data_IF_497463809956
#
_entry.id   IF_497463809956
#
_cell.length_a   1.000
_cell.length_b   1.000
_cell.length_c   1.000
_cell.angle_alpha   90.00
_cell.angle_beta   90.00
_cell.angle_gamma   90.00
#
_symmetry.space_group_name_H-M   'P 1'
#
loop_
_entity.id
_entity.type
_entity.pdbx_description
1 polymer ?
#
# COMPACT_ATOMS: atom_id res chain seq x y z
N UNK A 1 20.20 30.12 -5.05
CA UNK A 1 20.69 29.17 -4.53
C UNK A 1 19.12 28.46 -4.85
N UNK A 2 18.50 27.12 -6.12
CA UNK A 2 17.45 26.37 -6.20
C UNK A 2 17.09 25.32 -4.89
N UNK A 3 16.09 25.34 -4.91
CA UNK A 3 15.03 24.23 -3.76
C UNK A 3 14.55 23.82 -3.89
N UNK A 4 13.87 22.68 -3.53
CA UNK A 4 13.02 21.85 -4.35
C UNK A 4 12.25 21.64 -2.76
N UNK A 5 10.89 21.30 -3.01
CA UNK A 5 10.16 21.51 -1.36
C UNK A 5 8.83 20.63 -1.90
N UNK A 6 8.74 18.98 -1.44
CA UNK A 6 7.54 18.17 -1.71
C UNK A 6 6.33 18.17 -1.12
N UNK A 7 5.36 18.42 -1.18
CA UNK A 7 3.90 18.31 -0.56
C UNK A 7 2.96 18.53 -0.81
N UNK A 8 2.11 17.51 0.05
CA UNK A 8 0.96 16.86 -0.51
C UNK A 8 0.65 16.15 -2.24
N UNK A 9 2.04 15.49 -2.99
CA UNK A 9 1.68 15.30 -3.95
C UNK A 9 2.26 16.33 -4.99
N UNK A 10 2.56 17.92 -4.40
CA UNK A 10 3.08 18.84 -5.53
C UNK A 10 4.34 19.11 -5.46
N UNK A 11 5.12 19.50 -6.58
CA UNK A 11 6.49 19.93 -5.94
C UNK A 11 6.75 21.26 -6.73
N UNK A 12 7.58 21.90 -5.76
CA UNK A 12 7.32 23.43 -5.86
C UNK A 12 9.07 23.42 -6.18
N UNK A 13 9.24 24.20 -6.76
CA UNK A 13 10.37 24.69 -7.53
C UNK A 13 10.72 26.41 -6.93
N UNK A 14 11.80 26.76 -5.71
CA UNK A 14 12.03 28.13 -5.59
C UNK A 14 13.14 28.33 -5.79
N UNK A 15 13.62 29.54 -6.05
CA UNK A 15 14.64 30.04 -6.58
C UNK A 15 14.26 31.98 -6.36
N UNK A 16 15.72 32.41 -6.06
CA UNK A 16 15.66 34.03 -6.31
C UNK A 16 16.12 34.02 -7.41
N UNK A 17 15.31 35.43 -8.36
CA UNK A 17 15.87 35.83 -9.17
C UNK A 17 14.54 36.66 -9.87
N UNK A 18 14.66 38.14 -9.95
CA UNK A 18 13.65 38.98 -10.57
C UNK A 18 13.25 38.97 -12.48
N UNK A 19 14.02 37.69 -13.07
CA UNK A 19 13.77 37.74 -14.44
C UNK A 19 13.40 36.30 -14.68
N UNK A 20 12.68 36.61 -16.04
CA UNK A 20 12.07 35.54 -17.02
C UNK A 20 12.77 34.41 -16.79
N UNK A 21 12.46 32.99 -16.86
CA UNK A 21 13.02 32.06 -16.86
C UNK A 21 12.31 30.57 -17.59
N UNK A 22 13.11 29.84 -17.98
CA UNK A 22 12.03 28.82 -18.55
C UNK A 22 12.55 27.16 -17.97
N UNK A 23 11.62 25.92 -17.27
CA UNK A 23 11.85 24.84 -17.35
C UNK A 23 12.09 24.32 -17.87
N UNK A 24 13.17 23.58 -18.94
CA UNK A 24 12.87 22.06 -20.10
C UNK A 24 12.82 21.07 -19.24
N UNK A 25 12.02 20.02 -19.17
CA UNK A 25 11.69 18.58 -18.75
C UNK A 25 11.71 17.57 -20.01
N UNK A 26 12.36 16.63 -19.87
CA UNK A 26 12.00 15.85 -21.19
C UNK A 26 11.31 16.32 -22.59
N UNK A 27 11.73 17.55 -22.66
CA UNK A 27 11.24 18.37 -24.05
C UNK A 27 10.21 19.27 -24.23
N UNK A 28 9.42 18.94 -22.84
CA UNK A 28 8.75 20.24 -22.43
C UNK A 28 8.98 20.95 -21.81
N UNK A 29 8.80 22.63 -22.58
CA UNK A 29 9.19 23.98 -22.03
C UNK A 29 8.11 24.46 -20.96
N UNK A 30 8.15 25.00 -19.41
CA UNK A 30 7.49 25.74 -19.02
C UNK A 30 8.17 26.73 -18.65
N UNK A 31 7.46 28.12 -18.82
CA UNK A 31 7.65 29.59 -18.14
C UNK A 31 7.82 29.28 -16.49
N UNK A 32 8.81 30.12 -16.19
CA UNK A 32 8.79 30.62 -14.61
C UNK A 32 8.22 31.95 -14.89
N UNK A 33 7.36 32.57 -14.13
CA UNK A 33 6.88 34.10 -14.11
C UNK A 33 7.33 34.73 -13.03
N UNK A 34 7.50 34.16 -12.38
CA UNK A 34 7.78 34.33 -10.65
C UNK A 34 8.89 33.33 -9.99
N UNK A 35 9.38 33.59 -8.82
CA UNK A 35 10.30 33.11 -8.05
C UNK A 35 10.34 31.45 -7.72
N UNK A 36 8.95 31.23 -7.76
CA UNK A 36 8.81 29.73 -7.75
C UNK A 36 7.74 29.15 -8.67
N UNK A 37 7.72 27.81 -8.61
CA UNK A 37 6.91 27.41 -9.56
C UNK A 37 6.35 26.17 -9.12
N UNK A 38 5.13 25.55 -9.10
CA UNK A 38 4.71 24.39 -8.31
C UNK A 38 3.78 22.97 -9.41
N UNK A 39 4.32 22.24 -9.50
CA UNK A 39 3.93 21.13 -10.41
C UNK A 39 3.26 19.94 -9.58
N UNK A 40 2.34 19.53 -10.08
CA UNK A 40 1.79 18.39 -9.80
C UNK A 40 2.58 17.20 -10.09
N UNK A 41 2.88 16.25 -9.34
CA UNK A 41 4.35 15.32 -9.22
C UNK A 41 3.85 13.79 -10.32
N UNK A 42 2.72 14.01 -10.76
CA UNK A 42 2.60 13.01 -12.07
C UNK A 42 2.47 13.85 -13.51
N UNK A 43 2.90 15.57 -13.55
CA UNK A 43 3.00 15.59 -15.04
C UNK A 43 4.01 15.84 -15.48
N UNK A 44 5.03 15.64 -14.85
CA UNK A 44 7.20 15.24 -15.04
C UNK A 44 7.36 14.59 -15.02
N UNK A 45 8.31 13.51 -15.84
CA UNK A 45 9.26 12.90 -14.71
C UNK A 45 10.40 13.60 -14.34
N UNK A 46 10.77 14.34 -13.77
CA UNK A 46 11.87 14.99 -12.74
C UNK A 46 12.91 14.23 -12.41
N UNK A 47 12.62 13.01 -12.21
CA UNK A 47 13.64 12.09 -11.84
C UNK A 47 14.46 11.40 -12.75
N UNK A 48 14.11 10.95 -14.32
CA UNK A 48 14.80 10.54 -14.90
C UNK A 48 14.51 10.97 -16.50
N UNK A 49 14.06 12.06 -16.54
CA UNK A 49 14.62 13.15 -17.74
C UNK A 49 14.98 14.42 -17.61
N UNK A 50 15.69 14.36 -18.40
CA UNK A 50 16.88 15.68 -18.35
C UNK A 50 15.88 16.83 -18.03
N UNK A 51 16.39 18.19 -16.94
CA UNK A 51 15.60 19.10 -15.96
C UNK A 51 16.85 19.93 -16.15
N UNK A 52 16.70 21.13 -17.54
CA UNK A 52 17.07 22.13 -18.00
C UNK A 52 16.95 23.44 -17.36
N UNK A 53 17.12 24.34 -16.68
CA UNK A 53 16.92 25.61 -16.31
C UNK A 53 17.43 26.70 -17.43
N UNK A 54 16.22 26.87 -18.35
CA UNK A 54 16.86 28.07 -19.71
C UNK A 54 16.57 29.95 -18.87
N UNK A 55 17.79 30.38 -18.88
CA UNK A 55 17.94 31.90 -18.94
C UNK A 55 18.37 32.68 -19.61
N UNK A 56 18.29 33.69 -20.37
CA UNK A 56 18.38 34.71 -21.18
C UNK A 56 19.67 33.72 -22.47
N UNK A 57 18.65 32.71 -23.13
CA UNK A 57 19.14 31.68 -24.16
C UNK A 57 20.48 31.09 -23.31
N UNK A 58 21.09 31.45 -22.10
CA UNK A 58 21.88 29.78 -21.60
C UNK A 58 21.07 28.78 -20.87
N UNK A 59 21.25 27.52 -21.09
CA UNK A 59 20.33 26.26 -20.43
C UNK A 59 21.63 25.88 -19.82
N UNK A 60 21.08 25.52 -18.33
CA UNK A 60 21.81 24.53 -17.04
C UNK A 60 21.54 23.78 -16.86
N UNK A 61 21.67 22.46 -16.72
CA UNK A 61 21.35 21.23 -16.35
C UNK A 61 20.81 21.30 -14.37
N UNK A 62 19.88 20.91 -13.96
CA UNK A 62 19.64 21.08 -12.72
C UNK A 62 19.67 19.70 -11.90
N UNK A 63 19.36 18.37 -12.92
CA UNK A 63 19.23 17.29 -12.38
C UNK A 63 19.93 16.58 -11.31
N UNK A 64 20.81 17.09 -10.65
CA UNK A 64 21.40 17.18 -9.36
C UNK A 64 20.65 17.15 -7.99
N UNK A 65 19.68 17.97 -8.78
CA UNK A 65 18.76 18.31 -7.55
C UNK A 65 17.73 17.61 -7.24
N UNK A 66 17.64 16.14 -8.32
CA UNK A 66 16.30 15.28 -8.64
C UNK A 66 17.32 13.80 -8.23
N UNK A 67 18.97 13.82 -7.87
CA UNK A 67 19.92 12.70 -8.10
C UNK A 67 19.25 11.66 -6.65
N UNK A 68 19.17 12.53 -5.33
CA UNK A 68 18.97 11.69 -4.23
C UNK A 68 17.59 10.78 -4.54
N UNK A 69 15.90 11.02 -5.36
CA UNK A 69 15.28 10.30 -5.47
C UNK A 69 15.83 9.19 -6.71
N UNK A 70 16.50 9.52 -7.47
CA UNK A 70 16.84 8.50 -8.54
C UNK A 70 17.55 6.93 -8.60
N UNK A 71 16.60 5.82 -8.92
CA UNK A 71 17.14 4.55 -8.57
C UNK A 71 17.94 4.13 -10.19
N UNK A 72 18.43 3.29 -10.09
CA UNK A 72 19.51 2.30 -11.05
C UNK A 72 18.36 1.70 -11.66
N UNK A 73 17.72 1.94 -12.78
CA UNK A 73 16.73 1.18 -13.47
C UNK A 73 17.60 -0.27 -13.45
N UNK A 74 18.47 -0.59 -14.57
CA UNK A 74 19.45 -1.68 -14.69
C UNK A 74 19.40 -2.54 -13.62
N UNK A 75 19.31 -2.25 -12.53
CA UNK A 75 19.70 -3.17 -10.84
C UNK A 75 18.32 -3.38 -10.42
N UNK A 76 16.75 -3.20 -11.13
CA UNK A 76 15.41 -3.64 -10.97
C UNK A 76 15.05 -4.98 -10.92
N UNK A 77 15.83 -5.91 -11.03
CA UNK A 77 16.13 -7.43 -10.95
C UNK A 77 16.82 -7.44 -9.73
N UNK A 78 17.74 -6.86 -9.01
CA UNK A 78 18.97 -7.00 -8.70
C UNK A 78 17.96 -7.00 -6.61
N UNK A 79 17.84 -8.01 -5.94
CA UNK A 79 17.77 -8.06 -4.50
C UNK A 79 18.27 -7.56 -3.60
N UNK A 80 19.76 -7.09 -3.60
CA UNK A 80 20.40 -6.55 -2.63
C UNK A 80 20.32 -5.01 -2.56
N UNK A 81 20.32 -4.77 -4.12
CA UNK A 81 19.87 -3.49 -4.27
C UNK A 81 18.58 -2.79 -3.61
N UNK A 82 17.71 -3.71 -4.39
CA UNK A 82 16.42 -3.48 -4.05
C UNK A 82 15.35 -3.14 -2.53
N UNK A 83 16.39 -4.35 -1.85
CA UNK A 83 16.26 -4.16 -0.35
C UNK A 83 17.03 -2.96 0.34
N UNK A 84 18.18 -2.82 -0.03
CA UNK A 84 18.95 -1.46 0.80
C UNK A 84 18.42 -0.35 0.01
N UNK A 85 17.92 -0.14 -0.99
CA UNK A 85 17.36 1.34 -1.45
C UNK A 85 15.89 1.64 -1.53
N UNK A 86 15.22 0.53 -1.75
CA UNK A 86 13.59 0.44 -1.78
C UNK A 86 12.62 -0.38 -0.50
N UNK A 87 13.24 -1.28 -0.42
CA UNK A 87 12.12 -2.20 1.16
C UNK A 87 12.53 -1.86 2.36
N UNK A 88 14.09 -1.60 2.55
CA UNK A 88 14.93 -1.25 3.91
C UNK A 88 14.68 0.68 3.81
N UNK A 89 14.22 1.24 2.58
CA UNK A 89 14.10 2.90 2.75
C UNK A 89 13.44 3.19 3.53
N UNK A 90 12.22 2.50 4.49
CA UNK A 90 12.23 3.36 5.65
C UNK A 90 13.27 3.57 6.99
N UNK A 91 14.60 2.94 6.44
CA UNK A 91 15.88 3.41 7.12
C UNK A 91 16.60 4.96 6.71
N UNK A 92 15.81 5.19 5.75
CA UNK A 92 16.46 6.36 5.20
C UNK A 92 15.51 7.70 5.82
N UNK A 93 16.39 9.11 5.83
CA UNK A 93 15.92 10.37 6.35
C UNK A 93 14.80 11.32 5.13
N UNK A 94 14.06 10.06 4.41
CA UNK A 94 13.12 10.74 3.34
C UNK A 94 11.41 10.74 3.82
N UNK A 95 11.40 12.22 3.93
CA UNK A 95 9.40 12.40 4.17
C UNK A 95 8.42 11.88 3.51
N UNK A 96 7.32 11.46 4.12
CA UNK A 96 6.34 10.53 3.61
C UNK A 96 6.16 11.01 2.04
N UNK A 97 6.10 12.35 2.02
CA UNK A 97 5.86 12.54 0.37
C UNK A 97 6.89 12.57 -0.35
N UNK A 98 8.41 12.88 -0.22
CA UNK A 98 9.59 12.64 -0.89
C UNK A 98 9.34 11.10 -1.32
N UNK A 99 9.56 9.92 -0.50
CA UNK A 99 9.51 9.10 -0.82
C UNK A 99 8.10 8.49 -1.45
N UNK A 100 7.31 8.93 -1.68
CA UNK A 100 5.45 8.72 -2.54
C UNK A 100 5.82 9.69 -3.77
N UNK A 101 6.70 10.33 -4.15
CA UNK A 101 7.08 10.96 -4.91
C UNK A 101 8.22 10.00 -5.90
N UNK A 102 9.39 9.59 -5.45
CA UNK A 102 10.23 8.70 -5.87
C UNK A 102 9.50 7.33 -6.07
N UNK A 103 8.72 6.73 -5.55
CA UNK A 103 7.97 5.09 -5.63
C UNK A 103 6.93 5.43 -7.29
N UNK A 104 6.02 6.81 -6.74
CA UNK A 104 5.00 6.97 -8.48
C UNK A 104 5.77 6.73 -9.37
N UNK A 105 7.37 8.17 -9.72
CA UNK A 105 7.99 7.90 -10.56
C UNK A 105 8.13 6.69 -11.06
N UNK A 106 9.19 5.57 -10.72
CA UNK A 106 9.49 4.39 -10.26
C UNK A 106 8.72 3.36 -11.02
N UNK A 107 7.12 3.69 -10.73
CA UNK A 107 5.78 2.66 -11.25
C UNK A 107 6.10 2.45 -12.48
N UNK A 108 6.04 3.77 -13.20
CA UNK A 108 5.99 3.56 -14.96
C UNK A 108 7.71 2.93 -15.46
N UNK A 109 8.15 3.47 -14.88
CA UNK A 109 9.54 1.98 -15.59
C UNK A 109 10.06 1.02 -15.25
N UNK A 110 9.72 0.66 -13.92
CA UNK A 110 9.37 -1.01 -13.45
C UNK A 110 9.13 -2.08 -14.08
N UNK A 111 9.77 -2.94 -14.57
CA UNK A 111 9.47 -4.35 -15.20
C UNK A 111 8.03 -4.63 -14.47
N UNK A 112 6.93 -4.93 -15.64
CA UNK A 112 6.50 -5.57 -15.00
C UNK A 112 5.81 -7.02 -14.45
N UNK A 113 6.87 -8.21 -15.08
CA UNK A 113 7.68 -9.35 -14.49
C UNK A 113 7.99 -9.15 -13.67
N UNK A 114 8.77 -8.24 -13.14
CA UNK A 114 9.85 -8.31 -11.58
C UNK A 114 8.84 -8.33 -10.31
N UNK A 115 9.22 -9.58 -9.56
CA UNK A 115 9.30 -10.05 -8.46
C UNK A 115 8.43 -8.93 -7.50
N UNK A 116 9.85 -7.45 -7.65
CA UNK A 116 9.71 -6.68 -7.00
C UNK A 116 8.77 -5.48 -6.92
N UNK A 117 8.05 -5.34 -8.44
CA UNK A 117 6.86 -4.80 -8.68
C UNK A 117 5.74 -5.05 -7.37
N UNK A 118 5.07 -6.30 -7.12
CA UNK A 118 4.27 -6.30 -5.92
C UNK A 118 4.76 -5.37 -4.58
N UNK A 119 5.91 -5.36 -4.40
CA UNK A 119 6.40 -4.70 -3.30
C UNK A 119 6.22 -3.07 -3.82
N UNK A 120 6.52 -2.61 -4.84
CA UNK A 120 6.54 -1.19 -5.05
C UNK A 120 5.26 -1.11 -4.74
N UNK A 121 4.44 -1.60 -5.23
CA UNK A 121 2.80 -1.53 -5.26
C UNK A 121 2.44 -1.29 -3.90
N UNK A 122 2.78 -2.52 -3.02
CA UNK A 122 2.63 -2.17 -1.88
C UNK A 122 2.88 -1.19 -0.76
N UNK A 123 4.04 -0.74 -0.91
CA UNK A 123 4.49 0.77 -0.57
C UNK A 123 3.75 1.94 -1.15
N UNK A 124 3.36 1.85 -2.18
CA UNK A 124 2.92 2.52 -2.59
C UNK A 124 1.17 2.86 -1.85
N UNK A 125 0.66 2.34 -1.96
CA UNK A 125 -0.56 1.88 -1.34
C UNK A 125 -0.73 2.13 0.60
N UNK A 126 0.45 1.55 1.27
CA UNK A 126 0.82 2.52 2.17
C UNK A 126 0.48 4.08 2.12
N UNK A 127 1.62 4.67 1.29
CA UNK A 127 1.72 5.95 0.90
C UNK A 127 0.74 6.47 0.66
N UNK A 128 -0.45 5.87 -0.11
CA UNK A 128 -1.70 6.68 -0.58
C UNK A 128 -2.72 6.37 0.69
N UNK A 129 -2.87 5.28 1.71
CA UNK A 129 -3.30 5.63 3.02
C UNK A 129 -3.38 6.83 4.36
N UNK A 130 -1.43 6.82 4.16
CA UNK A 130 -1.10 7.85 4.69
C UNK A 130 -1.94 9.47 4.26
N UNK A 131 -2.08 9.89 2.99
CA UNK A 131 -2.77 10.86 2.69
C UNK A 131 -3.49 10.57 1.01
N UNK A 132 -4.78 9.72 1.73
CA UNK A 132 -5.74 9.38 1.07
C UNK A 132 -5.93 10.20 0.68
N UNK A 133 -6.95 11.55 0.80
CA UNK A 133 -7.49 13.46 0.20
C UNK A 133 -6.99 13.44 -0.90
N UNK A 134 -5.38 13.24 -0.77
CA UNK A 134 -4.30 14.04 -1.94
C UNK A 134 -3.99 12.89 -2.97
N UNK A 135 -3.35 11.70 -2.06
CA UNK A 135 -3.17 10.83 -3.30
C UNK A 135 -4.21 9.73 -4.01
N UNK A 136 -5.16 10.32 -3.59
CA UNK A 136 -6.31 9.00 -4.10
C UNK A 136 -6.31 8.90 -5.64
N UNK A 137 -6.01 10.17 -6.28
CA UNK A 137 -5.93 10.15 -7.95
C UNK A 137 -5.00 8.83 -8.51
N UNK A 138 -4.21 8.35 -8.16
CA UNK A 138 -3.19 7.65 -8.32
C UNK A 138 -3.70 6.06 -8.47
N UNK A 139 -5.29 6.10 -7.86
CA UNK A 139 -5.32 4.39 -7.90
C UNK A 139 -5.86 3.73 -9.19
N UNK A 140 -6.48 4.56 -10.17
CA UNK A 140 -6.01 4.21 -11.35
C UNK A 140 -5.34 3.80 -12.06
N UNK A 141 -4.07 4.83 -11.91
CA UNK A 141 -2.59 4.65 -13.09
C UNK A 141 -2.18 2.87 -11.82
N UNK A 142 -2.15 2.85 -10.70
CA UNK A 142 -1.66 1.68 -10.12
C UNK A 142 -2.55 0.20 -10.14
N UNK A 143 -3.91 0.28 -10.48
CA UNK A 143 -4.80 -0.49 -10.56
C UNK A 143 -4.49 -0.98 -11.90
N UNK A 144 -4.25 -0.11 -13.13
CA UNK A 144 -3.59 -0.75 -14.28
C UNK A 144 -2.55 -1.74 -14.09
N UNK A 145 -1.34 -0.95 -13.65
CA UNK A 145 -0.18 -1.56 -13.75
C UNK A 145 -0.57 -2.75 -12.83
N UNK A 146 -0.84 -2.64 -11.97
CA UNK A 146 -1.58 -4.45 -10.97
C UNK A 146 -1.88 -4.95 -11.37
N UNK A 147 -3.21 -5.04 -12.50
CA UNK A 147 -3.56 -5.78 -13.46
C UNK A 147 -2.69 -6.52 -14.40
N UNK A 148 -1.51 -5.77 -14.85
CA UNK A 148 -0.41 -6.71 -16.28
C UNK A 148 0.60 -7.26 -14.95
N UNK A 149 0.98 -6.42 -14.12
CA UNK A 149 1.48 -7.18 -12.70
C UNK A 149 1.40 -8.78 -12.59
N UNK A 150 0.01 -8.66 -12.71
CA UNK A 150 -0.51 -10.06 -11.86
C UNK A 150 -0.79 -11.11 -12.96
N UNK A 151 -1.39 -10.49 -14.33
CA UNK A 151 -0.84 -11.58 -15.59
C UNK A 151 0.64 -11.48 -15.62
N UNK A 152 1.59 -11.11 -15.33
CA UNK A 152 3.06 -11.39 -15.90
C UNK A 152 4.14 -12.09 -14.58
N UNK A 153 3.87 -11.66 -13.80
CA UNK A 153 4.41 -12.23 -12.13
C UNK A 153 4.18 -13.98 -12.21
N UNK A 154 4.97 -14.43 -12.20
CA UNK A 154 5.85 -15.72 -11.81
C UNK A 154 5.92 -16.15 -9.97
N UNK A 155 4.94 -16.66 -9.97
CA UNK A 155 5.15 -17.49 -8.47
C UNK A 155 5.67 -18.41 -8.00
N UNK A 156 6.90 -19.08 -7.90
CA UNK A 156 7.81 -20.10 -7.75
C UNK A 156 8.59 -19.98 -6.78
N UNK A 157 9.08 -18.39 -6.05
CA UNK A 157 9.80 -18.77 -4.76
C UNK A 157 9.14 -17.80 -3.75
N UNK A 158 9.80 -17.50 -2.67
CA UNK A 158 8.67 -17.04 -1.13
C UNK A 158 8.94 -15.57 -1.60
N UNK A 159 9.90 -15.22 -2.58
CA UNK A 159 9.98 -13.24 -2.62
C UNK A 159 9.08 -12.69 -3.02
N UNK A 160 8.64 -13.64 -4.75
CA UNK A 160 7.51 -13.39 -5.36
C UNK A 160 6.38 -13.83 -4.76
N UNK A 161 6.09 -14.63 -4.17
CA UNK A 161 5.10 -15.03 -3.04
C UNK A 161 4.66 -13.65 -2.30
N UNK A 162 5.70 -13.82 -1.44
CA UNK A 162 5.74 -12.55 -0.73
C UNK A 162 5.18 -10.87 -0.87
N UNK A 163 5.73 -10.74 -2.11
CA UNK A 163 5.59 -9.65 -2.70
C UNK A 163 3.86 -9.28 -3.40
N UNK A 164 3.79 -10.42 -3.61
CA UNK A 164 1.79 -10.47 -4.76
C UNK A 164 1.19 -10.14 -3.57
N UNK A 165 1.65 -11.35 -2.48
CA UNK A 165 0.59 -11.59 -1.27
C UNK A 165 0.33 -9.93 -0.90
N UNK A 166 1.43 -9.36 -0.26
CA UNK A 166 1.41 -7.57 0.30
C UNK A 166 0.62 -7.23 -0.78
N UNK A 167 1.13 -7.01 -2.38
CA UNK A 167 0.38 -6.00 -2.91
C UNK A 167 -1.81 -6.14 -3.30
N UNK A 168 -1.80 -7.34 -3.57
CA UNK A 168 -3.22 -7.96 -3.08
C UNK A 168 -3.92 -7.14 -2.08
N UNK A 169 -2.97 -7.70 -0.36
CA UNK A 169 -3.20 -7.06 0.75
C UNK A 169 -3.80 -5.25 0.86
N UNK A 170 -2.99 -4.91 1.01
CA UNK A 170 -2.26 -3.43 0.92
C UNK A 170 -3.15 -2.73 -0.52
N UNK A 171 -2.98 -2.94 -1.51
CA UNK A 171 -4.08 -3.11 -2.96
C UNK A 171 -5.76 -2.81 -2.69
N UNK A 172 -6.24 -3.86 -2.20
CA UNK A 172 -7.06 -4.37 -1.90
C UNK A 172 -7.93 -3.57 -1.29
N UNK A 173 -7.63 -3.11 0.01
CA UNK A 173 -7.39 -2.00 1.23
C UNK A 173 -7.89 -0.95 0.81
N UNK A 174 -6.91 -0.09 0.05
CA UNK A 174 -7.26 0.82 -0.71
C UNK A 174 -8.03 0.97 -1.69
N UNK A 175 -8.02 -0.25 -2.48
CA UNK A 175 -9.41 -0.03 -3.18
C UNK A 175 -10.89 -0.22 -2.17
N UNK A 176 -11.02 -0.59 -1.59
CA UNK A 176 -12.39 -0.36 -0.58
C UNK A 176 -12.24 0.81 -0.01
N UNK A 177 -11.49 1.37 0.56
CA UNK A 177 -11.54 2.79 0.92
C UNK A 177 -11.71 3.86 -0.13
N UNK A 178 -11.75 3.54 -1.27
CA UNK A 178 -11.88 4.50 -2.25
C UNK A 178 -13.39 3.81 -2.95
N UNK A 179 -14.16 2.67 -2.04
CA UNK A 179 -15.61 2.21 -2.34
C UNK A 179 -15.19 1.86 -4.17
N UNK A 180 -14.08 1.15 -4.36
CA UNK A 180 -14.10 0.27 -5.48
C UNK A 180 -14.10 -1.18 -5.31
N UNK A 181 -15.35 -1.81 -5.13
CA UNK A 181 -15.44 -3.21 -4.06
C UNK A 181 -15.39 -4.26 -5.41
N UNK A 182 -15.66 -3.92 -6.45
CA UNK A 182 -15.88 -4.58 -7.62
C UNK A 182 -13.99 -5.31 -8.01
N UNK A 183 -12.87 -4.72 -8.27
CA UNK A 183 -11.89 -4.22 -8.03
C UNK A 183 -11.43 -5.13 -6.99
N UNK A 184 -11.44 -4.49 -6.33
CA UNK A 184 -10.83 -5.14 -5.06
C UNK A 184 -11.70 -6.89 -4.77
N UNK A 185 -12.74 -7.17 -5.36
CA UNK A 185 -13.30 -8.55 -5.63
C UNK A 185 -12.24 -9.25 -6.59
N UNK A 186 -12.49 -9.13 -7.83
CA UNK A 186 -11.25 -9.38 -8.41
C UNK A 186 -9.88 -9.25 -8.21
N UNK A 187 -9.21 -8.29 -8.02
CA UNK A 187 -8.08 -8.74 -7.00
C UNK A 187 -7.91 -9.95 -5.83
N UNK A 188 -8.94 -9.83 -5.35
CA UNK A 188 -8.41 -10.62 -3.78
C UNK A 188 -9.36 -12.35 -4.30
N UNK A 189 -9.75 -12.45 -5.39
CA UNK A 189 -10.29 -13.87 -6.18
C UNK A 189 -9.51 -14.59 -6.95
N UNK A 190 -8.12 -13.41 -7.03
CA UNK A 190 -7.33 -14.19 -7.89
C UNK A 190 -6.65 -14.66 -6.97
N UNK A 191 -6.13 -13.53 -6.18
CA UNK A 191 -5.07 -14.03 -5.00
C UNK A 191 -6.08 -15.82 -4.20
N UNK A 192 -7.15 -15.57 -4.18
CA UNK A 192 -7.63 -17.20 -2.92
C UNK A 192 -7.37 -18.21 -4.32
N UNK A 193 -7.75 -17.97 -5.92
CA UNK A 193 -7.66 -18.94 -6.30
C UNK A 193 -5.94 -19.44 -6.47
N UNK A 194 -5.05 -18.59 -5.82
CA UNK A 194 -3.49 -19.54 -6.06
C UNK A 194 -2.95 -19.46 -4.14
N UNK A 195 -3.93 -19.07 -3.37
CA UNK A 195 -3.37 -19.39 -2.06
C UNK A 195 -3.50 -20.70 -1.50
N UNK A 196 -3.98 -21.67 -2.20
CA UNK A 196 -3.86 -22.96 -2.05
C UNK A 196 -1.79 -23.33 -2.08
N UNK A 197 -1.50 -22.87 -3.26
CA UNK A 197 -0.23 -23.11 -3.21
C UNK A 197 1.26 -22.37 -2.62
N UNK A 198 0.36 -21.74 -1.66
CA UNK A 198 1.48 -20.67 -1.32
C UNK A 198 2.22 -21.42 0.28
N UNK A 199 3.17 -21.89 0.70
CA UNK A 199 3.81 -22.48 2.10
C UNK A 199 3.56 -20.98 2.55
N UNK A 200 3.13 -20.95 4.00
CA UNK A 200 2.88 -20.46 5.32
C UNK A 200 4.47 -19.96 5.35
N UNK A 201 5.32 -19.05 4.59
CA UNK A 201 6.39 -18.38 5.16
C UNK A 201 5.68 -17.44 6.54
N UNK A 202 7.00 -17.31 6.86
CA UNK A 202 7.15 -16.60 8.36
C UNK A 202 6.79 -14.56 8.02
N UNK A 203 6.84 -14.73 6.69
CA UNK A 203 6.63 -13.33 5.86
C UNK A 203 5.33 -12.74 5.88
N UNK A 204 3.96 -13.83 5.18
CA UNK A 204 3.15 -13.68 4.72
C UNK A 204 1.80 -13.71 5.33
N UNK A 205 2.00 -14.51 6.63
CA UNK A 205 0.43 -14.48 7.65
C UNK A 205 -0.31 -13.52 7.35
N UNK A 206 0.33 -12.50 7.70
CA UNK A 206 -0.19 -11.41 8.35
C UNK A 206 -1.30 -10.53 6.46
N UNK A 207 -0.35 -10.53 5.65
CA UNK A 207 -1.12 -9.96 4.44
C UNK A 207 -2.11 -11.02 4.09
N UNK A 208 -1.66 -12.06 4.01
CA UNK A 208 -2.46 -13.47 3.82
C UNK A 208 -4.38 -13.09 4.35
N UNK A 209 -3.96 -13.42 5.74
CA UNK A 209 -5.27 -13.23 6.85
C UNK A 209 -5.66 -11.70 6.14
N UNK A 210 -5.17 -10.22 5.89
CA UNK A 210 -5.65 -9.64 5.59
C UNK A 210 -6.54 -9.41 3.92
N UNK A 211 -6.28 -10.30 3.68
CA UNK A 211 -6.44 -10.38 2.03
C UNK A 211 -8.01 -11.39 2.00
N UNK A 212 -7.62 -12.42 3.42
CA UNK A 212 -9.33 -13.21 3.37
C UNK A 212 -10.25 -11.84 3.94
N UNK A 213 -9.89 -11.48 5.16
CA UNK A 213 -10.76 -10.75 5.60
C UNK A 213 -11.50 -9.46 4.45
N UNK A 214 -10.56 -8.47 4.04
CA UNK A 214 -10.86 -8.17 2.80
C UNK A 214 -12.16 -8.75 1.75
N UNK A 215 -11.64 -9.44 1.18
CA UNK A 215 -12.70 -10.80 0.31
C UNK A 215 -13.98 -11.20 1.16
N UNK A 216 -13.61 -11.54 2.73
CA UNK A 216 -14.89 -12.20 3.40
C UNK A 216 -15.87 -10.72 3.39
N UNK A 217 -15.39 -9.83 3.69
CA UNK A 217 -16.31 -8.30 3.77
C UNK A 217 -16.62 -8.04 2.78
N UNK A 218 -16.11 -8.42 1.75
CA UNK A 218 -17.09 -8.51 0.60
C UNK A 218 -18.16 -9.11 -0.18
N UNK A 219 -17.98 -10.45 0.59
CA UNK A 219 -18.80 -11.26 0.06
C UNK A 219 -19.63 -11.78 1.31
N UNK A 220 -20.14 -10.80 2.32
CA UNK A 220 -20.67 -10.93 3.48
C UNK A 220 -22.22 -11.36 3.33
N UNK A 221 -22.57 -10.30 2.47
CA UNK A 221 -24.49 -9.86 2.15
C UNK A 221 -24.32 -11.03 0.93
N UNK A 222 -23.85 -10.93 -0.06
CA UNK A 222 -24.31 -11.93 -1.06
C UNK A 222 -23.45 -12.96 -1.32
N UNK A 223 -22.91 -13.65 -0.82
CA UNK A 223 -22.04 -15.06 -0.51
C UNK A 223 -21.71 -15.65 0.89
N UNK A 224 -22.60 -15.48 1.63
CA UNK A 224 -22.49 -15.44 2.93
C UNK A 224 -21.49 -16.75 2.76
N UNK A 225 -21.61 -18.45 2.43
CA UNK A 225 -20.89 -19.28 2.57
C UNK A 225 -19.20 -19.70 2.39
N UNK A 226 -18.92 -18.34 1.39
CA UNK A 226 -17.90 -18.08 0.77
C UNK A 226 -17.25 -16.50 1.95
N UNK A 227 -18.31 -15.94 2.18
CA UNK A 227 -17.65 -15.29 3.39
C UNK A 227 -17.21 -15.82 4.78
N UNK A 228 -17.95 -16.87 5.19
CA UNK A 228 -17.50 -17.64 6.08
C UNK A 228 -16.22 -18.20 5.63
N UNK A 229 -16.31 -19.09 4.74
CA UNK A 229 -15.17 -19.46 4.32
C UNK A 229 -14.08 -19.12 4.53
N UNK A 230 -13.90 -17.44 3.83
CA UNK A 230 -12.95 -16.21 4.16
C UNK A 230 -12.11 -16.08 5.13
N UNK A 231 -13.40 -15.92 6.63
CA UNK A 231 -13.17 -15.47 7.99
C UNK A 231 -12.35 -16.50 8.29
N UNK A 232 -13.21 -18.21 8.15
CA UNK A 232 -12.53 -18.87 8.85
C UNK A 232 -10.63 -18.90 8.66
N UNK A 233 -10.90 -19.41 6.97
CA UNK A 233 -9.20 -19.08 6.34
C UNK A 233 -8.17 -17.76 7.27
N UNK A 234 -8.73 -16.86 7.67
CA UNK A 234 -8.20 -15.48 8.10
C UNK A 234 -7.71 -16.39 9.07
N UNK A 235 -8.85 -16.76 10.25
CA UNK A 235 -8.28 -16.72 11.26
C UNK A 235 -7.10 -18.38 11.61
N UNK A 236 -7.29 -18.99 10.45
CA UNK A 236 -6.59 -20.46 10.71
C UNK A 236 -5.10 -20.05 10.37
N UNK A 237 -4.86 -18.81 9.33
CA UNK A 237 -3.96 -18.60 9.03
C UNK A 237 -3.05 -17.77 10.48
N UNK A 238 -3.83 -16.87 10.67
CA UNK A 238 -3.40 -15.85 11.80
C UNK A 238 -3.05 -16.62 12.53
N UNK A 239 -3.38 -17.89 13.36
CA UNK A 239 -3.10 -18.64 14.18
C UNK A 239 -1.85 -20.01 13.94
N UNK A 240 -1.96 -20.47 12.96
CA UNK A 240 -0.81 -21.04 12.49
C UNK A 240 0.43 -20.36 12.11
N UNK A 241 0.31 -18.85 12.07
CA UNK A 241 1.16 -17.61 11.94
C UNK A 241 1.55 -17.24 12.83
N UNK A 242 1.28 -17.47 14.17
CA UNK A 242 1.57 -17.09 15.35
C UNK A 242 2.50 -17.91 16.15
N UNK A 243 1.84 -19.42 16.40
CA UNK A 243 2.97 -20.63 16.24
C UNK A 243 4.11 -20.53 15.39
N UNK A 244 3.88 -20.14 14.19
CA UNK A 244 5.12 -20.34 13.48
C UNK A 244 6.11 -18.96 13.60
N UNK A 245 5.72 -18.07 13.93
CA UNK A 245 6.08 -16.52 14.21
C UNK A 245 6.75 -16.48 16.19
N UNK A 246 5.95 -17.68 16.93
CA UNK A 246 6.20 -17.69 18.45
C UNK A 246 7.65 -19.13 18.05
N UNK A 247 8.06 -19.26 17.63
CA UNK A 247 9.37 -21.05 17.55
C UNK A 247 10.22 -20.06 17.87
N UNK A 248 10.91 -21.13 19.05
CA UNK A 248 12.04 -20.75 19.81
C UNK A 248 13.25 -20.76 18.48
N UNK A 249 12.99 -21.45 17.22
CA UNK A 249 13.75 -21.53 16.64
C UNK A 249 14.14 -19.73 16.00
N UNK A 250 13.26 -18.79 15.41
CA UNK A 250 13.31 -17.86 15.57
C UNK A 250 14.20 -16.67 16.21
N UNK A 251 15.26 -16.00 15.53
CA UNK A 251 16.16 -15.19 16.16
C UNK A 251 15.68 -13.71 16.10
N UNK A 252 14.58 -12.92 15.71
CA UNK A 252 14.11 -11.82 15.73
C UNK A 252 13.00 -11.37 17.15
N UNK A 253 13.33 -11.75 17.93
CA UNK A 253 12.43 -11.94 19.01
C UNK A 253 11.77 -10.17 19.19
N UNK A 254 12.33 -9.16 19.23
CA UNK A 254 11.71 -7.80 19.14
C UNK A 254 10.76 -7.32 18.23
N UNK A 255 10.57 -8.31 16.67
CA UNK A 255 9.72 -8.51 15.85
C UNK A 255 8.31 -9.12 16.21
N UNK A 256 8.92 -10.57 16.61
CA UNK A 256 7.57 -11.38 16.98
C UNK A 256 6.63 -11.17 17.60
N UNK A 257 7.01 -10.39 19.08
CA UNK A 257 5.90 -9.94 19.66
C UNK A 257 4.82 -8.74 18.78
N UNK A 258 5.12 -7.63 18.10
CA UNK A 258 4.65 -6.84 17.29
C UNK A 258 3.79 -8.15 15.96
N UNK A 259 4.19 -8.82 15.90
CA UNK A 259 4.07 -9.91 14.89
C UNK A 259 2.97 -10.50 14.81
N UNK A 260 3.13 -11.17 16.53
CA UNK A 260 2.14 -11.88 17.26
C UNK A 260 0.62 -10.67 17.77
N UNK A 261 0.92 -9.61 18.52
CA UNK A 261 -0.10 -8.78 18.41
C UNK A 261 -1.18 -8.58 17.22
N UNK A 262 -0.85 -8.34 16.19
CA UNK A 262 -1.23 -8.03 14.91
C UNK A 262 -2.08 -9.08 14.40
N UNK A 263 -1.69 -10.43 15.09
CA UNK A 263 -2.37 -11.83 13.95
C UNK A 263 -3.11 -11.81 14.99
N UNK A 264 -3.07 -11.55 16.71
CA UNK A 264 -4.30 -11.81 17.23
C UNK A 264 -5.24 -11.24 16.90
N UNK A 265 -5.13 -9.59 16.51
CA UNK A 265 -6.07 -8.42 16.45
C UNK A 265 -6.73 -9.06 15.21
N UNK A 266 -6.26 -9.30 14.07
CA UNK A 266 -6.54 -10.45 12.59
C UNK A 266 -7.49 -11.56 13.28
N UNK A 267 -7.16 -12.49 13.90
CA UNK A 267 -7.68 -13.36 14.25
C UNK A 267 -8.92 -12.90 15.43
N UNK A 268 -8.86 -12.03 16.22
CA UNK A 268 -10.13 -11.78 16.40
C UNK A 268 -11.10 -11.11 15.60
N UNK A 269 -10.61 -10.05 14.98
CA UNK A 269 -11.92 -9.64 13.80
C UNK A 269 -12.07 -10.52 13.01
N UNK A 270 -11.64 -11.51 12.71
CA UNK A 270 -12.33 -12.65 12.05
C UNK A 270 -12.91 -13.53 12.79
N UNK A 271 -13.29 -13.68 13.77
CA UNK A 271 -14.07 -13.72 15.25
C UNK A 271 -15.55 -13.43 14.81
N UNK A 272 -15.10 -11.96 15.28
CA UNK A 272 -15.71 -11.15 15.37
C UNK A 272 -17.44 -10.91 13.91
N UNK A 273 -16.14 -10.97 13.02
CA UNK A 273 -17.03 -11.14 11.42
C UNK A 273 -17.68 -12.44 11.42
N UNK A 274 -17.21 -13.84 11.83
CA UNK A 274 -17.94 -15.16 12.14
C UNK A 274 -19.23 -15.20 12.52
N UNK A 275 -18.95 -14.31 13.79
CA UNK A 275 -20.54 -14.38 14.79
C UNK A 275 -21.32 -13.61 14.13
N UNK A 276 -20.79 -12.41 13.33
CA UNK A 276 -21.71 -11.72 12.77
C UNK A 276 -22.52 -12.11 12.08
N UNK A 277 -21.86 -13.09 10.85
CA UNK A 277 -22.68 -13.98 9.65
C UNK A 277 -23.72 -14.94 10.57
N UNK A 278 -23.43 -15.31 11.65
CA UNK A 278 -23.59 -16.54 12.57
C UNK A 278 -25.40 -15.58 13.97
N UNK A 279 -25.23 -14.69 13.71
CA UNK A 279 -26.75 -14.24 14.36
C UNK A 279 -27.96 -14.50 13.33
N UNK A 280 -27.51 -15.13 12.67
CA UNK A 280 -29.28 -15.78 12.14
C UNK A 280 -29.15 -17.97 12.73
N UNK A 281 -27.83 -18.33 13.27
CA UNK A 281 -27.44 -19.11 13.84
C UNK A 281 -26.18 -19.87 14.57
N UNK A 282 -27.26 -20.10 15.70
CA UNK A 282 -25.61 -20.45 17.13
C UNK A 282 -24.18 -19.94 16.84
N UNK A 283 -23.77 -19.50 17.62
CA UNK A 283 -22.07 -19.41 17.85
C UNK A 283 -21.72 -21.09 17.94
N UNK A 284 -20.40 -21.61 17.62
CA UNK A 284 -19.81 -22.86 17.86
C UNK A 284 -19.30 -22.68 19.26
N UNK A 285 -19.87 -23.98 20.26
CA UNK A 285 -19.53 -23.64 21.70
C UNK A 285 -18.21 -23.37 21.56
N UNK A 286 -17.02 -23.37 21.34
CA UNK A 286 -15.51 -23.42 21.67
C UNK A 286 -14.92 -21.96 21.20
N UNK A 287 -16.31 -21.17 21.18
CA UNK A 287 -15.54 -19.68 20.65
C UNK A 287 -16.95 -18.93 22.02
N UNK A 288 -17.83 -19.75 22.53
CA UNK A 288 -18.50 -18.92 23.90
C UNK A 288 -17.47 -18.43 24.61
N UNK A 289 -15.90 -18.18 25.14
CA UNK A 289 -15.33 -17.63 26.39
C UNK A 289 -15.14 -16.12 25.74
N UNK A 290 -14.84 -15.64 24.16
CA UNK A 290 -14.14 -14.60 23.63
C UNK A 290 -15.43 -13.74 24.30
N UNK A 291 -15.70 -12.79 25.63
CA UNK A 291 -16.30 -11.75 25.46
C UNK A 291 -15.96 -10.75 24.72
N UNK A 292 -16.82 -10.20 23.53
CA UNK A 292 -16.10 -8.87 22.98
C UNK A 292 -17.26 -8.20 23.01
N UNK A 293 -16.64 -6.47 23.63
CA UNK A 293 -17.61 -5.91 24.32
C UNK A 293 -18.05 -5.18 22.99
N UNK A 294 -19.51 -4.91 22.48
CA UNK A 294 -19.81 -3.82 21.46
C UNK A 294 -19.52 -2.72 21.68
N UNK A 295 -18.87 -1.93 21.98
CA UNK A 295 -17.93 -0.96 22.32
C UNK A 295 -16.89 -1.08 21.02
N UNK A 296 -16.42 -1.78 20.61
CA UNK A 296 -15.19 -1.82 19.36
C UNK A 296 -15.57 -1.05 17.81
N UNK A 297 -15.68 0.33 17.49
CA UNK A 297 -15.98 0.70 16.43
C UNK A 297 -14.31 0.33 15.51
N UNK A 298 -14.27 -0.35 14.79
CA UNK A 298 -13.33 -0.50 14.11
C UNK A 298 -12.54 0.31 13.01
N UNK A 299 -11.44 0.81 13.09
CA UNK A 299 -11.04 1.88 12.52
C UNK A 299 -10.02 1.32 11.89
N UNK A 300 -9.78 1.26 10.23
CA UNK A 300 -8.31 0.74 8.85
C UNK A 300 -7.39 1.68 9.74
N UNK A 301 -7.31 2.77 10.55
CA UNK A 301 -6.44 3.64 11.50
C UNK A 301 -4.98 2.93 12.09
N UNK A 302 -5.85 1.17 13.15
CA UNK A 302 -5.08 0.64 13.72
C UNK A 302 -4.42 -0.16 13.03
N UNK A 303 -4.66 -0.27 11.39
CA UNK A 303 -3.66 -1.09 10.67
C UNK A 303 -2.68 -0.40 10.08
N UNK A 304 -2.92 0.49 9.58
CA UNK A 304 -2.56 1.63 9.14
C UNK A 304 -1.31 2.28 9.86
N UNK A 305 -1.53 2.82 11.25
CA UNK A 305 -0.74 2.83 11.89
C UNK A 305 0.72 2.19 12.01
N UNK A 306 1.08 1.03 11.40
CA UNK A 306 2.11 0.19 11.08
C UNK A 306 3.19 1.09 10.31
N UNK A 307 2.66 1.37 9.41
CA UNK A 307 3.22 1.95 8.22
C UNK A 307 3.71 3.52 7.98
N UNK A 308 3.22 4.11 9.15
CA UNK A 308 3.34 5.43 9.42
C UNK A 308 4.90 5.50 9.88
N UNK A 309 5.78 6.54 8.50
CA UNK A 309 7.03 6.88 9.33
C UNK A 309 6.65 8.00 10.07
N UNK A 310 7.11 7.81 11.32
CA UNK A 310 7.08 8.91 12.74
C UNK A 310 7.21 10.08 11.96
N UNK A 311 5.44 10.88 11.83
CA UNK A 311 5.06 11.95 12.38
C UNK A 311 3.43 11.47 12.90
N UNK A 312 2.92 11.78 13.97
CA UNK A 312 1.25 11.64 14.53
C UNK A 312 0.94 12.96 14.28
N UNK A 313 0.73 13.40 12.88
CA UNK A 313 0.07 14.35 12.45
C UNK A 313 -1.79 13.36 11.76
N UNK A 314 -2.91 13.88 12.03
CA UNK A 314 -3.95 13.34 12.43
C UNK A 314 -4.49 12.73 11.35
N UNK A 315 -4.59 11.32 11.48
CA UNK A 315 -5.67 10.48 10.82
C UNK A 315 -6.87 10.26 10.76
N UNK A 316 -7.36 11.18 10.04
CA UNK A 316 -9.36 11.10 10.53
C UNK A 316 -9.46 9.69 9.78
N UNK A 317 -9.38 8.80 11.16
CA UNK A 317 -9.98 7.88 10.69
C UNK A 317 -11.33 8.03 9.58
N UNK A 318 -10.94 6.71 8.70
CA UNK A 318 -11.85 6.29 7.72
C UNK A 318 -12.22 5.01 8.73
N UNK A 319 -13.99 5.60 8.97
CA UNK A 319 -14.77 4.82 9.69
C UNK A 319 -15.22 3.73 8.58
N UNK A 320 -14.84 2.28 8.51
CA UNK A 320 -16.15 1.50 8.15
C UNK A 320 -16.96 1.30 8.77
N UNK A 321 -17.89 2.27 9.24
CA UNK A 321 -18.93 1.90 10.10
C UNK A 321 -19.93 0.46 9.23
N UNK A 322 -19.58 -0.79 10.06
CA UNK A 322 -20.24 -2.00 9.48
C UNK A 322 -22.13 -1.76 9.73
N UNK A 323 -22.31 -0.62 10.32
CA UNK A 323 -23.68 -0.49 10.44
C UNK A 323 -23.98 0.45 8.89
N UNK A 324 -23.13 1.35 8.21
CA UNK A 324 -23.52 1.96 7.10
C UNK A 324 -23.72 0.75 6.03
N UNK A 325 -23.21 -0.19 5.88
CA UNK A 325 -23.55 -1.47 5.20
C UNK A 325 -24.79 -2.22 5.85
N UNK A 326 -25.16 -2.37 6.51
CA UNK A 326 -26.49 -2.37 6.99
C UNK A 326 -27.57 -1.55 6.90
N UNK A 327 -27.43 -0.39 6.79
CA UNK A 327 -28.42 1.10 6.78
C UNK A 327 -28.51 1.66 5.35
N UNK A 328 -28.12 1.34 4.42
CA UNK A 328 -28.30 1.73 3.46
C UNK A 328 -29.82 0.82 3.04
N UNK A 329 -30.40 -0.06 3.53
CA UNK A 329 -31.79 -0.65 3.42
C UNK A 329 -32.45 -0.56 3.74
N UNK A 330 -32.76 0.46 4.99
CA UNK A 330 -33.82 0.63 6.14
C UNK A 330 -34.87 2.00 5.26
N UNK A 331 -34.36 2.45 4.42
CA UNK A 331 -34.68 3.40 3.08
C UNK A 331 -34.53 2.92 1.98
N UNK A 332 -35.55 2.48 1.19
CA UNK A 332 -35.26 1.97 0.11
C UNK A 332 -36.53 0.72 -0.42
#
# INVERSE_FOLDING_TARGET
>A
MLSVTIEGGELTLSGHGNEPCSLNIGGSTVAIESNSVTFSTDQYDFIYEDVNLTRKGQSVSIDYVFDKYRLDLNLLYDEKYLNRVLFAAPSREFKSDELFFQLIHLLRKFPRDSKFLGGLITLLSYRIGENFKLRSCYINEILLIKNDYDKSVVLLDSVSIRWYVSSCAAFSTILLLSRRTLEAKKCLQRFWRNSCYFPLSEAIGWNHALCMINLGLILYDKEKPRAVAAFTCAFDVSSNSILTVNNASNKFILFQYLDCEVLLRLSKLSIVALMALQHDSKIPERFSSIVISSKHKFTYRDILKRFVCKNKEEYHGFYLDVSILINEKIEG
#
